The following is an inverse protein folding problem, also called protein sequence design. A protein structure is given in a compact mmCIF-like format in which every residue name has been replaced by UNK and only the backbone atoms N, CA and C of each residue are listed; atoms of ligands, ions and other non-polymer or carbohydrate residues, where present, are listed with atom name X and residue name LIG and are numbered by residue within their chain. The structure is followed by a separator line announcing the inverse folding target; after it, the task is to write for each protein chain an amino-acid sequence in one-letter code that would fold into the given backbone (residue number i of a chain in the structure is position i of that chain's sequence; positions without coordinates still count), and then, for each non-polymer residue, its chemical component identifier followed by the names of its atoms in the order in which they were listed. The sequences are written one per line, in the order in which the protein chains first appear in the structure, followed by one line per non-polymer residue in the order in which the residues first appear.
data_IF_574369584558
#
_entry.id   IF_574369584558
#
_cell.length_a   1.000
_cell.length_b   1.000
_cell.length_c   1.000
_cell.angle_alpha   90.00
_cell.angle_beta   90.00
_cell.angle_gamma   90.00
#
_symmetry.space_group_name_H-M   'P 1'
#
loop_
_entity.id
_entity.type
_entity.pdbx_description
1 polymer ?
#
# COMPACT_ATOMS: atom_id res chain seq x y z
N UNK A 1 8.69 -2.02 2.25
CA UNK A 1 8.58 -1.09 1.18
C UNK A 1 9.82 -0.35 0.41
N UNK A 2 10.23 -0.18 -0.53
CA UNK A 2 11.68 0.49 -1.04
C UNK A 2 11.69 1.87 -0.21
N UNK A 3 12.55 2.32 0.93
CA UNK A 3 12.90 3.61 1.92
C UNK A 3 13.09 4.82 0.48
N UNK A 4 13.33 4.42 -0.37
CA UNK A 4 13.58 5.66 -1.77
C UNK A 4 12.28 6.39 -1.88
N UNK A 5 11.14 5.21 -1.96
CA UNK A 5 9.84 5.50 -2.42
C UNK A 5 9.02 6.10 -1.22
N UNK A 6 9.44 6.58 -0.19
CA UNK A 6 8.75 7.41 1.30
C UNK A 6 8.10 8.08 0.80
N UNK A 7 8.50 9.28 0.51
CA UNK A 7 7.48 10.50 -0.64
C UNK A 7 5.86 10.11 -0.69
N UNK A 8 5.75 8.69 -0.92
CA UNK A 8 4.38 8.11 -1.46
C UNK A 8 3.69 7.55 0.01
N UNK A 9 4.16 7.37 0.30
CA UNK A 9 4.06 6.99 1.68
C UNK A 9 3.29 7.87 2.73
N UNK A 10 4.19 8.82 2.67
CA UNK A 10 3.78 10.63 3.41
C UNK A 10 2.54 11.19 2.60
N UNK A 11 2.38 11.02 1.29
CA UNK A 11 1.27 11.65 0.81
C UNK A 11 0.12 10.61 0.98
N UNK A 12 -0.04 9.47 0.95
CA UNK A 12 -1.49 8.59 1.23
C UNK A 12 -1.14 9.08 2.83
N UNK A 13 -0.18 9.30 3.83
CA UNK A 13 -0.65 9.27 5.15
C UNK A 13 -1.52 10.30 5.40
N UNK A 14 -1.35 11.55 4.50
CA UNK A 14 -2.15 12.69 4.63
C UNK A 14 -3.16 12.87 4.13
N UNK A 15 -3.14 11.74 3.52
CA UNK A 15 -4.50 11.33 2.39
C UNK A 15 -5.49 10.29 3.88
N UNK A 16 -5.04 9.58 4.64
CA UNK A 16 -5.64 8.94 5.42
C UNK A 16 -6.15 9.79 6.32
N UNK A 17 -5.19 10.64 6.86
CA UNK A 17 -5.48 11.91 7.81
C UNK A 17 -7.01 12.41 7.58
N UNK A 18 -6.66 13.22 6.07
CA UNK A 18 -7.92 14.03 5.28
C UNK A 18 -9.17 13.08 5.77
N UNK A 19 -9.25 12.09 5.09
CA UNK A 19 -10.31 11.09 4.57
C UNK A 19 -11.11 10.98 6.73
N UNK A 20 -10.20 10.98 7.76
CA UNK A 20 -10.65 10.94 8.82
C UNK A 20 -11.12 12.02 9.68
N UNK A 21 -10.39 13.15 9.34
CA UNK A 21 -10.89 14.40 9.45
C UNK A 21 -12.20 14.49 8.67
N UNK A 22 -12.30 14.41 7.64
CA UNK A 22 -13.97 14.62 6.69
C UNK A 22 -14.36 13.66 7.65
N UNK A 23 -14.55 12.48 7.30
CA UNK A 23 -15.20 11.75 8.43
C UNK A 23 -16.13 11.85 9.84
N UNK A 24 -15.28 12.70 10.42
CA UNK A 24 -15.86 13.26 11.90
C UNK A 24 -17.23 14.74 11.49
N UNK A 25 -17.04 14.88 10.20
CA UNK A 25 -17.84 16.10 9.59
C UNK A 25 -19.63 15.62 9.95
N UNK A 26 -20.48 16.49 10.18
CA UNK A 26 -21.80 15.99 10.33
C UNK A 26 -22.78 15.36 9.37
N UNK A 27 -22.56 16.23 7.97
CA UNK A 27 -22.49 16.14 6.46
C UNK A 27 -22.11 13.97 6.49
N UNK A 28 -21.39 13.58 6.82
CA UNK A 28 -20.86 12.42 6.92
C UNK A 28 -21.38 11.41 7.93
N UNK A 29 -21.89 11.91 8.96
CA UNK A 29 -21.94 11.04 10.16
C UNK A 29 -23.33 10.58 10.29
N UNK A 30 -24.57 11.14 9.75
CA UNK A 30 -26.18 11.34 9.70
C UNK A 30 -26.59 10.10 8.65
N UNK A 31 -25.98 9.46 8.22
CA UNK A 31 -26.37 8.68 6.80
C UNK A 31 -25.02 7.85 6.78
N UNK A 32 -25.25 6.72 7.56
CA UNK A 32 -23.88 5.32 7.37
C UNK A 32 -24.16 5.03 5.82
N UNK A 33 -24.63 5.55 5.09
CA UNK A 33 -24.09 4.85 3.70
C UNK A 33 -23.53 5.84 2.79
N UNK A 34 -23.14 7.24 3.56
CA UNK A 34 -22.40 8.44 3.56
C UNK A 34 -20.99 8.56 3.90
N UNK A 35 -21.10 7.49 5.10
CA UNK A 35 -19.59 7.54 5.91
C UNK A 35 -18.35 7.41 5.29
N UNK A 36 -17.58 8.27 5.09
CA UNK A 36 -16.21 8.38 4.88
C UNK A 36 -15.16 6.92 5.44
N UNK A 37 -14.71 6.10 4.67
CA UNK A 37 -13.70 5.04 5.53
C UNK A 37 -12.56 4.95 4.93
N UNK A 38 -11.51 4.64 5.74
CA UNK A 38 -9.70 4.30 5.64
C UNK A 38 -9.67 3.20 4.38
N UNK A 39 -9.41 3.56 2.96
CA UNK A 39 -8.99 2.66 2.05
C UNK A 39 -8.40 1.64 3.12
N UNK A 40 -8.77 -0.26 2.29
CA UNK A 40 -8.09 -1.21 3.02
C UNK A 40 -6.18 -1.20 2.91
N UNK A 41 -5.40 -1.70 3.50
CA UNK A 41 -3.96 -1.43 3.49
C UNK A 41 -3.84 -2.71 2.11
N UNK A 42 -4.43 -3.50 0.75
CA UNK A 42 -4.02 -3.48 0.07
C UNK A 42 -4.23 -2.48 -1.10
N UNK A 43 -5.34 -1.29 -1.17
CA UNK A 43 -5.36 -0.14 -2.10
C UNK A 43 -4.06 0.63 -1.57
N UNK A 44 -3.30 0.56 -0.97
CA UNK A 44 -2.00 1.56 -0.25
C UNK A 44 -0.91 0.73 -1.10
N UNK A 45 -0.96 -0.76 -1.18
CA UNK A 45 -0.05 -1.15 -2.00
C UNK A 45 -0.30 -0.93 -3.62
N UNK A 46 -1.69 -1.02 -4.04
CA UNK A 46 -1.85 -0.99 -5.32
C UNK A 46 -1.75 0.79 -5.74
N UNK A 47 -2.29 1.74 -5.16
CA UNK A 47 -1.47 2.45 -5.56
C UNK A 47 -0.14 3.14 -5.24
N UNK A 48 0.63 2.58 -4.66
CA UNK A 48 1.86 2.48 -4.61
C UNK A 48 2.84 2.49 -5.88
N UNK A 49 2.24 1.23 -6.66
CA UNK A 49 2.78 0.63 -7.48
C UNK A 49 2.32 1.49 -8.72
N UNK A 50 0.71 1.90 -8.57
CA UNK A 50 0.57 2.72 -9.81
C UNK A 50 1.25 4.04 -9.94
N UNK A 51 2.00 4.64 -8.72
CA UNK A 51 2.68 5.84 -8.68
C UNK A 51 4.09 5.36 -9.25
N UNK A 52 4.47 4.29 -9.35
CA UNK A 52 5.74 4.21 -9.74
C UNK A 52 5.56 3.46 -11.34
N UNK A 53 4.56 2.78 -11.73
CA UNK A 53 4.51 2.51 -13.08
C UNK A 53 3.00 2.59 -13.95
N UNK A 54 2.02 3.36 -12.93
CA UNK A 54 0.79 3.39 -13.96
C UNK A 54 0.61 4.01 -15.14
N UNK A 55 1.43 4.28 -15.94
CA UNK A 55 1.56 5.23 -17.17
C UNK A 55 0.48 4.45 -18.14
N UNK A 56 1.59 3.28 -18.86
CA UNK A 56 0.69 2.13 -20.07
C UNK A 56 -0.11 1.18 -19.11
N UNK A 57 -1.18 0.64 -20.41
CA UNK A 57 -1.99 -0.42 -19.80
C UNK A 57 -0.91 -1.59 -19.58
N UNK A 58 0.08 -1.88 -20.07
CA UNK A 58 1.22 -2.77 -19.90
C UNK A 58 1.58 -2.83 -18.40
N UNK A 59 2.09 -1.66 -17.97
CA UNK A 59 2.57 -1.69 -17.00
C UNK A 59 1.45 -1.60 -15.68
N UNK A 60 0.04 -0.99 -16.01
CA UNK A 60 -1.37 -1.82 -15.35
C UNK A 60 -1.01 -3.32 -14.96
N UNK A 61 -0.97 -4.15 -15.99
CA UNK A 61 -0.81 -5.37 -15.94
C UNK A 61 -0.04 -5.95 -14.65
N UNK A 62 0.90 -5.46 -14.59
CA UNK A 62 1.99 -5.67 -13.68
C UNK A 62 2.04 -5.37 -12.27
N UNK A 63 0.90 -3.87 -12.15
CA UNK A 63 0.37 -3.60 -10.81
C UNK A 63 -0.15 -4.83 -10.22
N UNK A 64 -1.24 -5.40 -10.81
CA UNK A 64 -2.28 -6.86 -10.55
C UNK A 64 -1.29 -7.67 -9.99
N UNK A 65 -1.83 -8.10 -8.87
CA UNK A 65 -1.44 -9.61 -7.87
C UNK A 65 -0.91 -10.58 -8.76
N UNK A 66 -1.24 -11.27 -10.14
CA UNK A 66 -0.71 -11.89 -10.16
C UNK A 66 0.32 -11.87 -11.11
N UNK A 67 0.87 -10.52 -11.64
CA UNK A 67 1.79 -10.09 -12.77
C UNK A 67 3.18 -9.20 -11.36
N UNK A 68 2.75 -9.43 -10.29
CA UNK A 68 3.51 -8.13 -9.73
C UNK A 68 5.02 -8.51 -9.30
N UNK A 69 6.23 -8.21 -9.54
CA UNK A 69 7.47 -8.03 -9.48
C UNK A 69 7.50 -8.11 -7.83
N UNK A 70 7.36 -8.95 -7.10
CA UNK A 70 7.61 -9.43 -5.78
C UNK A 70 9.55 -9.34 -5.32
N UNK A 71 10.07 -9.66 -6.41
CA UNK A 71 11.80 -9.71 -6.19
C UNK A 71 12.25 -8.09 -6.42
N UNK A 72 11.53 -7.41 -6.78
CA UNK A 72 12.44 -5.98 -7.74
C UNK A 72 12.55 -5.11 -6.32
N UNK A 73 13.77 -5.04 -6.13
CA UNK A 73 14.58 -4.21 -4.99
C UNK A 73 13.92 -2.71 -5.38
N UNK A 74 13.88 -2.15 -6.33
CA UNK A 74 13.66 -0.94 -6.77
C UNK A 74 11.88 -0.79 -6.17
N UNK A 75 10.93 -1.72 -5.89
CA UNK A 75 9.90 -1.57 -5.19
C UNK A 75 9.94 -2.02 -3.71
N UNK A 76 10.43 -3.06 -3.64
CA UNK A 76 10.77 -3.93 -1.88
C UNK A 76 11.99 -3.94 -1.53
N UNK A 77 11.37 -3.71 -0.32
CA UNK A 77 13.03 -4.08 1.02
C UNK A 77 12.36 -5.44 0.91
N UNK A 78 12.89 -6.48 0.59
CA UNK A 78 12.52 -7.44 1.51
C UNK A 78 14.10 -8.05 2.63
N UNK A 79 15.13 -6.92 2.67
CA UNK A 79 15.69 -7.10 3.48
C UNK A 79 15.55 -6.28 5.17
N UNK A 80 14.56 -5.47 4.64
CA UNK A 80 14.15 -4.89 6.51
C UNK A 80 14.25 -5.57 7.02
N UNK A 81 14.59 -5.12 8.53
CA UNK A 81 14.92 -5.65 9.49
C UNK A 81 13.72 -6.50 10.13
N UNK A 82 12.75 -5.40 10.01
CA UNK A 82 11.33 -6.32 10.49
C UNK A 82 10.62 -7.31 10.06
N UNK A 83 11.22 -7.47 9.09
CA UNK A 83 10.48 -8.84 8.28
C UNK A 83 11.92 -10.29 9.00
N UNK A 84 12.69 -10.01 9.46
CA UNK A 84 13.70 -11.44 10.82
C UNK A 84 13.05 -11.96 11.05
N UNK A 85 12.18 -11.42 11.86
CA UNK A 85 11.36 -12.80 12.43
C UNK A 85 10.54 -13.66 11.78
N UNK A 86 10.23 -13.07 10.53
CA UNK A 86 9.55 -14.48 9.68
C UNK A 86 10.30 -14.77 8.72
N UNK A 87 11.53 -14.18 7.85
CA UNK A 87 12.75 -15.04 7.45
C UNK A 87 12.91 -16.14 8.44
N UNK A 88 13.04 -15.81 9.42
CA UNK A 88 13.25 -17.14 10.08
C UNK A 88 12.08 -18.27 10.53
N UNK A 89 11.41 -17.40 11.23
CA UNK A 89 9.89 -18.70 10.62
C UNK A 89 10.01 -19.46 9.45
N UNK A 90 10.13 -18.80 8.55
CA UNK A 90 10.10 -19.03 7.14
C UNK A 90 11.01 -20.41 6.73
N UNK A 91 12.14 -19.74 7.20
CA UNK A 91 13.23 -21.32 6.98
C UNK A 91 13.41 -22.32 8.06
N UNK A 92 12.51 -22.10 9.13
CA UNK A 92 12.81 -23.25 9.87
C UNK A 92 11.51 -23.99 9.61
N UNK A 93 10.49 -23.54 8.62
CA UNK A 93 9.45 -24.38 8.27
C UNK A 93 8.95 -24.92 6.90
N UNK A 94 9.56 -24.05 5.76
CA UNK A 94 10.14 -24.78 4.43
C UNK A 94 10.82 -25.09 4.48
N UNK A 95 11.07 -26.30 3.37
CA UNK A 95 11.89 -27.29 2.95
C UNK A 95 13.20 -26.70 2.10
#
# INVERSE_FOLDING_TARGET
MNKKNTPIFECWGKFEICLQEHASKEIYQEDENKKLTTPAKKSKIYVYLEALLGKTKEEKKRIKDPNREYQNSEYWNLDADYLNPLKEFLLKHLP
#
